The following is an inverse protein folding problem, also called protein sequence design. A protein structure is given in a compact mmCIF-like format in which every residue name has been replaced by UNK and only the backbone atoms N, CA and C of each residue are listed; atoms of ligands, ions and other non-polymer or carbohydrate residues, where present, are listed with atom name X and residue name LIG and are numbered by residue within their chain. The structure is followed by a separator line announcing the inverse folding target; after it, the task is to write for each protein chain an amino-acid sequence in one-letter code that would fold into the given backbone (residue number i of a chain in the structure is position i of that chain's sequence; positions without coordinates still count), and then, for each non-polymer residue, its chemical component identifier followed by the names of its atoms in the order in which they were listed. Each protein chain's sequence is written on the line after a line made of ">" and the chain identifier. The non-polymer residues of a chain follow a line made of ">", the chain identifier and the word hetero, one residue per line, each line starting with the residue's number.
data_IF_500853312569
#
_entry.id   IF_500853312569
#
_cell.length_a   1.000
_cell.length_b   1.000
_cell.length_c   1.000
_cell.angle_alpha   90.00
_cell.angle_beta   90.00
_cell.angle_gamma   90.00
#
_symmetry.space_group_name_H-M   'P 1'
#
loop_
_entity.id
_entity.type
_entity.pdbx_description
1 polymer ?
#
# COMPACT_ATOMS: atom_id res chain seq x y z
N UNK A 1 9.62 -28.01 -2.24
CA UNK A 1 8.39 -27.19 -1.88
C UNK A 1 7.47 -27.64 -2.51
N UNK A 2 6.61 -28.23 -2.27
CA UNK A 2 5.43 -28.43 -2.80
C UNK A 2 4.91 -27.47 -3.39
N UNK A 3 4.20 -26.82 -4.25
CA UNK A 3 3.35 -25.70 -4.70
C UNK A 3 1.71 -26.35 -4.29
N UNK A 4 1.35 -26.14 -3.33
CA UNK A 4 0.02 -26.07 -2.89
C UNK A 4 -0.78 -25.77 -3.93
N UNK A 5 -1.08 -26.49 -4.70
CA UNK A 5 -1.92 -26.42 -6.25
C UNK A 5 -3.41 -26.37 -5.76
N UNK A 6 -3.83 -25.15 -5.46
CA UNK A 6 -5.63 -24.78 -5.28
C UNK A 6 -5.39 -23.94 -4.12
N UNK A 7 -4.48 -23.41 -3.77
CA UNK A 7 -3.98 -22.26 -2.57
C UNK A 7 -4.44 -20.64 -3.55
N UNK A 8 -4.70 -19.89 -2.84
CA UNK A 8 -5.13 -18.26 -3.72
C UNK A 8 -3.81 -17.52 -2.50
N UNK A 9 -2.70 -17.33 -3.24
CA UNK A 9 -1.72 -16.38 -2.34
C UNK A 9 -2.66 -15.36 -2.07
N UNK A 10 -2.55 -14.52 -0.62
CA UNK A 10 -2.81 -13.16 -0.31
C UNK A 10 -1.57 -12.28 -0.06
N UNK A 11 -1.26 -11.66 -0.95
CA UNK A 11 -0.49 -10.69 -1.20
C UNK A 11 -0.13 -8.97 -0.47
N UNK A 12 0.50 -9.03 0.55
CA UNK A 12 0.26 -7.90 0.87
C UNK A 12 1.57 -6.79 1.09
N UNK A 13 1.77 -6.65 -0.46
CA UNK A 13 2.48 -5.94 -1.69
C UNK A 13 2.21 -5.54 -3.15
N UNK A 14 1.79 -4.41 -3.49
CA UNK A 14 1.32 -3.54 -4.57
C UNK A 14 2.42 -4.37 -5.41
N UNK A 15 3.66 -4.11 -5.33
CA UNK A 15 4.73 -4.66 -6.57
C UNK A 15 4.52 -6.06 -6.60
N UNK A 16 4.93 -6.94 -5.38
CA UNK A 16 4.57 -8.07 -5.46
C UNK A 16 3.10 -8.91 -6.35
N UNK A 17 2.05 -8.35 -5.75
CA UNK A 17 1.05 -8.47 -6.43
C UNK A 17 0.72 -8.29 -7.69
N UNK A 18 1.12 -7.12 -8.20
CA UNK A 18 1.35 -6.51 -9.50
C UNK A 18 2.12 -7.99 -10.59
N UNK A 19 3.35 -7.84 -9.87
CA UNK A 19 4.20 -9.09 -10.76
C UNK A 19 4.01 -10.64 -10.72
N UNK A 20 2.86 -11.23 -9.50
CA UNK A 20 2.41 -11.99 -9.93
C UNK A 20 1.10 -12.07 -10.54
N UNK A 21 0.20 -11.17 -10.54
CA UNK A 21 -0.62 -10.96 -11.52
C UNK A 21 -0.66 -10.88 -13.35
N UNK A 22 1.28 -10.28 -13.34
CA UNK A 22 1.35 -9.81 -14.39
C UNK A 22 1.84 -11.18 -15.38
N UNK A 23 2.70 -12.02 -14.64
CA UNK A 23 3.17 -13.70 -14.37
C UNK A 23 1.98 -14.65 -15.30
N UNK A 24 1.09 -14.37 -14.09
CA UNK A 24 -0.19 -14.99 -14.83
C UNK A 24 -0.70 -14.92 -15.99
N UNK A 25 -0.68 -13.28 -16.00
CA UNK A 25 -1.69 -13.22 -18.06
C UNK A 25 -0.79 -13.16 -18.82
N UNK A 26 0.59 -13.24 -18.62
CA UNK A 26 1.38 -13.54 -19.78
C UNK A 26 1.55 -15.40 -20.26
N UNK A 27 1.49 -16.27 -19.38
CA UNK A 27 1.50 -17.35 -19.18
C UNK A 27 -0.48 -17.56 -19.82
N UNK A 28 -1.15 -16.92 -19.75
CA UNK A 28 -2.04 -17.36 -20.20
C UNK A 28 -2.40 -16.96 -21.66
N UNK A 29 -2.02 -15.60 -22.08
CA UNK A 29 -2.08 -14.81 -23.40
C UNK A 29 -1.04 -15.15 -24.20
N UNK A 30 0.03 -16.10 -23.96
CA UNK A 30 1.07 -16.13 -24.75
C UNK A 30 1.26 -17.93 -24.47
N UNK A 31 1.49 -18.62 -26.08
CA UNK A 31 1.74 -20.34 -25.89
C UNK A 31 2.93 -19.95 -25.42
N UNK A 32 4.26 -19.28 -26.36
CA UNK A 32 5.10 -18.94 -26.27
C UNK A 32 5.98 -19.10 -25.01
N UNK A 33 5.35 -18.02 -23.93
CA UNK A 33 5.81 -17.94 -22.72
C UNK A 33 5.72 -19.30 -21.99
N UNK A 34 4.37 -19.37 -21.93
CA UNK A 34 3.96 -20.78 -21.17
C UNK A 34 5.11 -21.85 -21.36
N UNK A 35 5.52 -22.13 -22.56
CA UNK A 35 6.47 -23.08 -22.92
C UNK A 35 7.23 -23.03 -22.28
N UNK A 36 7.64 -22.02 -22.55
CA UNK A 36 8.93 -21.26 -21.87
C UNK A 36 9.20 -21.41 -20.05
N UNK A 37 7.92 -20.98 -19.50
CA UNK A 37 7.45 -21.06 -17.78
C UNK A 37 7.91 -22.89 -17.64
N UNK A 38 7.13 -23.09 -18.26
CA UNK A 38 6.62 -24.96 -18.06
C UNK A 38 8.49 -25.77 -18.16
N UNK A 39 9.21 -25.04 -19.22
CA UNK A 39 10.90 -25.46 -19.23
C UNK A 39 11.87 -25.42 -18.55
N UNK A 40 11.01 -23.71 -18.09
CA UNK A 40 12.66 -23.59 -16.61
C UNK A 40 12.11 -24.11 -15.58
N UNK A 41 10.42 -24.28 -14.85
CA UNK A 41 9.99 -24.82 -13.86
C UNK A 41 9.90 -25.84 -13.97
N UNK A 42 10.36 -26.77 -14.89
CA UNK A 42 9.88 -28.72 -14.67
C UNK A 42 8.27 -29.24 -14.75
N UNK A 43 7.55 -27.96 -14.80
CA UNK A 43 6.16 -28.43 -14.41
C UNK A 43 5.32 -27.34 -15.53
N UNK A 44 4.37 -27.73 -15.90
CA UNK A 44 2.97 -27.17 -16.52
C UNK A 44 2.20 -26.11 -15.56
N UNK A 45 2.67 -24.87 -16.10
CA UNK A 45 1.34 -23.50 -15.22
C UNK A 45 0.36 -23.50 -16.46
N UNK A 46 -0.49 -23.04 -15.93
CA UNK A 46 -1.95 -22.76 -16.46
C UNK A 46 -2.12 -21.50 -16.66
N UNK A 47 -1.28 -20.50 -15.58
CA UNK A 47 -1.64 -19.25 -14.83
C UNK A 47 -3.35 -18.89 -14.38
N UNK A 48 -3.98 -20.21 -13.52
CA UNK A 48 -4.97 -20.15 -13.06
C UNK A 48 -4.56 -19.64 -11.32
N UNK A 49 -3.78 -19.89 -11.09
CA UNK A 49 -3.67 -19.34 -9.25
C UNK A 49 -3.98 -17.95 -9.03
N UNK A 50 -5.31 -17.41 -8.96
CA UNK A 50 -5.86 -16.43 -8.80
C UNK A 50 -4.88 -15.55 -7.06
N UNK A 51 -3.96 -14.61 -7.78
CA UNK A 51 -3.58 -13.80 -6.58
C UNK A 51 -4.15 -12.82 -6.84
N UNK A 52 -4.54 -12.96 -4.88
CA UNK A 52 -5.33 -11.33 -4.02
C UNK A 52 -4.15 -10.20 -3.67
N UNK A 53 -4.71 -9.43 -3.44
CA UNK A 53 -3.92 -8.24 -2.65
C UNK A 53 -4.94 -8.80 -0.93
N UNK A 54 -4.32 -8.18 0.02
CA UNK A 54 -5.01 -8.38 1.34
C UNK A 54 -6.22 -7.55 0.81
N UNK A 55 -5.96 -6.13 0.83
CA UNK A 55 -7.28 -5.40 0.94
C UNK A 55 -8.37 -5.92 0.14
N UNK A 56 -8.31 -6.48 -1.06
CA UNK A 56 -9.57 -7.11 -2.00
C UNK A 56 -9.89 -8.02 -0.68
N UNK A 57 -9.24 -9.13 -0.39
CA UNK A 57 -9.75 -9.64 0.65
C UNK A 57 -10.18 -9.15 2.09
N UNK A 58 -9.78 -8.37 2.72
CA UNK A 58 -10.16 -7.47 4.10
C UNK A 58 -11.99 -7.28 3.04
N UNK A 59 -11.88 -6.13 2.09
CA UNK A 59 -13.44 -5.85 1.17
C UNK A 59 -14.42 -6.47 0.76
N UNK A 60 -13.93 -7.53 0.09
CA UNK A 60 -15.00 -8.82 -0.73
C UNK A 60 -14.91 -9.98 0.31
N UNK A 61 -14.09 -10.43 1.71
CA UNK A 61 -14.59 -11.75 1.77
C UNK A 61 -14.67 -11.35 3.27
N UNK A 62 -14.13 -10.44 4.20
CA UNK A 62 -14.27 -9.94 5.07
C UNK A 62 -15.78 -9.04 5.30
N UNK A 63 -15.38 -7.95 4.50
CA UNK A 63 -16.45 -6.89 4.52
C UNK A 63 -16.68 -6.24 5.43
N UNK A 64 -16.83 -4.61 5.45
CA UNK A 64 -16.20 -3.49 5.95
C UNK A 64 -17.42 -3.56 7.39
N UNK A 65 -18.75 -4.18 7.29
CA UNK A 65 -19.62 -4.15 8.29
C UNK A 65 -19.30 -5.52 9.66
N UNK A 66 -18.85 -6.21 9.16
CA UNK A 66 -17.92 -6.93 9.80
C UNK A 66 -16.69 -6.84 10.43
N UNK A 67 -15.81 -5.86 9.36
CA UNK A 67 -14.39 -5.77 10.21
C UNK A 67 -15.05 -4.27 11.28
N UNK A 68 -16.42 -3.57 11.13
CA UNK A 68 -16.59 -2.72 11.83
C UNK A 68 -16.95 -2.95 13.30
N UNK A 69 -17.15 -4.29 13.32
CA UNK A 69 -18.10 -5.00 14.89
C UNK A 69 -16.48 -5.40 15.55
N UNK A 70 -15.60 -5.40 15.04
CA UNK A 70 -14.57 -5.94 15.16
C UNK A 70 -13.69 -5.13 16.29
N UNK A 71 -13.82 -3.65 15.74
CA UNK A 71 -13.04 -2.34 15.65
C UNK A 71 -13.06 -2.31 17.88
N UNK A 72 -12.22 -1.68 18.23
CA UNK A 72 -11.82 -1.48 19.62
C UNK A 72 -11.67 -0.35 19.77
N UNK A 73 -11.27 0.52 18.72
CA UNK A 73 -11.05 1.64 18.70
C UNK A 73 -10.52 2.58 17.15
N UNK A 74 -11.20 3.61 17.44
CA UNK A 74 -11.77 4.82 16.13
C UNK A 74 -10.39 5.90 15.98
N UNK A 75 -10.02 5.76 14.53
CA UNK A 75 -9.31 6.77 13.91
C UNK A 75 -9.98 8.40 13.98
N UNK A 76 -11.42 8.07 14.81
CA UNK A 76 -11.59 9.76 15.10
C UNK A 76 -10.89 10.96 15.03
N UNK A 77 -11.09 11.92 14.07
CA UNK A 77 -10.59 13.21 13.48
C UNK A 77 -9.07 12.60 12.65
N UNK A 78 -8.57 11.99 12.16
CA UNK A 78 -7.37 11.31 11.74
C UNK A 78 -7.48 11.95 10.52
N UNK A 79 -6.92 13.17 9.44
CA UNK A 79 -6.76 13.12 8.12
C UNK A 79 -6.06 12.36 7.62
N UNK A 80 -6.03 11.39 6.48
CA UNK A 80 -5.15 10.46 6.24
C UNK A 80 -5.65 10.47 4.46
N UNK A 81 -3.87 10.47 3.99
CA UNK A 81 -3.89 10.77 2.00
C UNK A 81 -3.57 8.81 2.12
N UNK A 82 -4.59 8.98 1.13
CA UNK A 82 -4.88 7.39 0.80
C UNK A 82 -3.46 7.12 -0.58
N UNK A 83 -2.94 6.43 -0.24
CA UNK A 83 -1.65 6.83 -1.46
C UNK A 83 -1.92 4.73 -1.98
N UNK A 84 -2.40 4.94 -3.16
CA UNK A 84 -2.23 3.07 -3.90
C UNK A 84 -0.71 3.13 -4.31
N UNK A 85 -0.24 4.07 -5.23
CA UNK A 85 1.03 3.83 -5.50
C UNK A 85 0.20 3.28 -7.21
N UNK A 86 1.29 2.82 -8.10
CA UNK A 86 1.26 2.45 -9.35
C UNK A 86 1.01 1.14 -9.78
N UNK A 87 1.63 0.22 -8.81
CA UNK A 87 1.73 -1.37 -8.97
C UNK A 87 0.15 -2.14 -8.36
N UNK A 88 -0.60 -0.69 -7.57
CA UNK A 88 -1.60 -1.64 -7.08
C UNK A 88 -3.08 -1.52 -7.92
N UNK A 89 -3.21 -0.65 -9.06
CA UNK A 89 -3.85 -0.26 -9.78
C UNK A 89 -3.60 -0.37 -11.15
N UNK A 90 -2.23 -0.59 -11.59
CA UNK A 90 -1.52 -0.32 -12.87
C UNK A 90 -0.78 -1.57 -13.46
N UNK A 91 -0.99 -2.08 -14.74
CA UNK A 91 -1.91 -1.87 -15.86
C UNK A 91 -3.24 -2.17 -15.42
N UNK A 92 -3.87 -1.31 -15.85
CA UNK A 92 -5.74 -2.18 -15.10
C UNK A 92 -6.09 -3.27 -15.57
N UNK A 93 -5.68 -3.70 -16.97
CA UNK A 93 -5.82 -5.04 -17.58
C UNK A 93 -5.69 -6.15 -16.59
N UNK A 94 -4.42 -5.70 -16.08
CA UNK A 94 -3.82 -7.04 -15.26
C UNK A 94 -4.15 -6.93 -13.84
N UNK A 95 -4.17 -6.12 -13.43
CA UNK A 95 -4.33 -5.82 -11.71
C UNK A 95 -5.92 -5.72 -11.93
N UNK A 96 -6.61 -5.35 -12.08
CA UNK A 96 -8.24 -5.04 -12.19
C UNK A 96 -8.51 -4.60 -10.57
N UNK A 97 -7.93 -4.34 -10.08
CA UNK A 97 -8.18 -3.86 -8.65
C UNK A 97 -9.12 -2.89 -8.55
N UNK A 98 -8.99 -1.84 -8.74
CA UNK A 98 -9.57 -0.52 -8.76
C UNK A 98 -9.86 0.53 -9.95
N UNK A 99 -10.43 1.58 -9.99
CA UNK A 99 -9.77 2.57 -10.41
C UNK A 99 -8.83 2.99 -10.72
N UNK A 100 -8.13 2.96 -12.13
CA UNK A 100 -6.68 3.15 -11.97
C UNK A 100 -5.93 4.59 -12.21
N UNK A 101 -6.89 5.49 -12.19
CA UNK A 101 -7.24 6.94 -12.24
C UNK A 101 -7.23 7.55 -10.47
N UNK A 102 -8.55 7.05 -10.34
CA UNK A 102 -9.16 7.75 -8.48
C UNK A 102 -9.41 6.35 -8.11
N UNK A 103 -8.70 5.22 -7.43
CA UNK A 103 -8.79 4.49 -6.48
C UNK A 103 -9.88 4.94 -5.24
N UNK A 104 -10.46 4.13 -4.53
CA UNK A 104 -11.50 4.06 -3.41
C UNK A 104 -11.09 3.71 -2.38
N UNK A 105 -10.71 2.11 -2.68
CA UNK A 105 -10.32 0.83 -1.89
C UNK A 105 -10.00 1.15 -0.58
N UNK A 106 -8.81 1.78 -0.51
CA UNK A 106 -8.26 2.26 0.65
C UNK A 106 -9.07 3.35 2.05
N UNK A 107 -9.66 4.55 0.80
CA UNK A 107 -10.18 5.50 1.31
C UNK A 107 -11.46 4.80 1.97
N UNK A 108 -12.11 3.55 1.28
CA UNK A 108 -13.33 3.39 2.22
C UNK A 108 -12.49 2.60 3.40
N UNK A 109 -11.81 1.78 3.43
CA UNK A 109 -11.30 1.46 5.01
C UNK A 109 -10.93 2.48 6.00
N UNK A 110 -10.28 3.74 5.52
CA UNK A 110 -10.01 4.94 6.42
C UNK A 110 -11.46 4.86 7.22
N UNK A 111 -12.60 5.19 6.49
CA UNK A 111 -13.62 5.79 6.46
C UNK A 111 -14.13 4.66 7.55
N UNK A 112 -13.72 3.46 7.58
CA UNK A 112 -14.65 2.15 8.13
C UNK A 112 -13.87 2.52 9.69
N UNK A 113 -12.56 3.13 9.53
CA UNK A 113 -11.66 2.82 10.94
C UNK A 113 -12.11 4.05 11.65
N UNK A 114 -13.17 5.02 10.94
CA UNK A 114 -13.42 6.15 11.26
C UNK A 114 -12.86 7.58 11.26
N UNK A 115 -11.75 7.56 10.37
CA UNK A 115 -10.77 8.63 9.99
C UNK A 115 -11.48 8.97 8.57
N UNK A 116 -10.55 10.28 8.73
CA UNK A 116 -11.00 11.07 7.58
C UNK A 116 -10.21 10.50 6.33
N UNK A 117 -10.90 10.24 5.34
CA UNK A 117 -9.64 10.36 3.73
C UNK A 117 -10.06 11.58 3.05
N UNK A 118 -8.92 12.06 2.89
CA UNK A 118 -8.54 13.68 2.19
C UNK A 118 -8.46 13.41 0.87
N UNK A 119 -9.26 13.92 0.21
CA UNK A 119 -9.14 14.05 -1.30
C UNK A 119 -7.94 15.04 -1.80
N UNK A 120 -7.20 13.90 -2.60
CA UNK A 120 -6.27 14.70 -3.15
C UNK A 120 -5.22 13.76 -4.76
N UNK A 121 -4.70 14.60 -5.51
CA UNK A 121 -4.74 14.15 -6.73
C UNK A 121 -3.65 13.21 -7.10
N UNK A 122 -2.14 13.03 -6.14
CA UNK A 122 -1.46 12.08 -6.22
C UNK A 122 -1.75 10.30 -5.57
N UNK A 123 -3.25 10.14 -5.47
CA UNK A 123 -2.86 8.58 -4.82
C UNK A 123 -2.25 7.63 -5.97
N UNK A 124 -1.77 7.80 -7.05
CA UNK A 124 -1.74 6.77 -7.71
C UNK A 124 -0.08 6.82 -8.68
N UNK A 125 0.19 8.19 -8.19
CA UNK A 125 1.89 8.54 -8.77
C UNK A 125 2.82 8.06 -8.56
N UNK A 126 4.54 7.86 -9.14
CA UNK A 126 5.08 6.85 -8.58
C UNK A 126 5.93 7.09 -7.81
N UNK A 127 5.89 6.78 -6.74
CA UNK A 127 7.14 6.81 -5.49
C UNK A 127 8.80 6.80 -6.22
N UNK A 128 9.03 5.90 -6.95
CA UNK A 128 10.06 5.67 -7.46
C UNK A 128 11.10 4.18 -6.74
N UNK A 129 9.86 3.74 -6.02
CA UNK A 129 10.67 2.60 -5.06
C UNK A 129 11.19 1.60 -6.03
N UNK A 130 10.84 1.53 -6.97
CA UNK A 130 12.19 0.62 -7.81
C UNK A 130 13.68 0.77 -8.07
N UNK A 131 13.59 2.65 -7.78
CA UNK A 131 14.98 2.96 -7.95
C UNK A 131 15.75 3.64 -7.10
N UNK A 132 15.00 2.90 -5.56
CA UNK A 132 15.59 3.08 -4.11
C UNK A 132 17.16 2.33 -3.98
N UNK A 133 17.22 1.74 -4.34
CA UNK A 133 19.53 1.38 -4.64
C UNK A 133 20.12 1.56 -5.86
N UNK A 134 19.04 2.31 -7.12
CA UNK A 134 20.32 2.61 -8.14
C UNK A 134 20.04 3.86 -8.06
N UNK A 135 18.82 4.99 -8.42
CA UNK A 135 18.50 6.13 -8.33
C UNK A 135 18.31 7.00 -7.10
N UNK A 136 18.31 7.13 -6.31
CA UNK A 136 17.78 7.58 -4.82
C UNK A 136 17.55 9.46 -5.29
N UNK A 137 18.59 9.62 -5.85
CA UNK A 137 18.31 11.29 -6.70
C UNK A 137 16.85 11.49 -7.05
N UNK A 138 16.10 10.21 -8.06
CA UNK A 138 15.28 10.38 -8.79
C UNK A 138 14.02 9.84 -7.36
N UNK A 139 14.07 9.13 -6.63
CA UNK A 139 13.21 8.52 -5.74
C UNK A 139 12.71 9.71 -4.61
N UNK A 140 13.74 10.53 -4.51
CA UNK A 140 13.89 11.30 -3.19
C UNK A 140 12.82 12.39 -4.08
N UNK A 141 13.53 12.77 -5.12
CA UNK A 141 12.54 13.92 -6.13
C UNK A 141 10.72 13.95 -5.63
N UNK A 142 10.69 12.27 -6.41
CA UNK A 142 9.07 12.02 -6.83
C UNK A 142 8.42 11.79 -5.37
N UNK A 143 9.56 11.16 -4.45
CA UNK A 143 9.15 11.16 -2.99
C UNK A 143 8.22 12.56 -2.24
N UNK A 144 9.62 13.64 -2.42
CA UNK A 144 9.26 14.73 -1.98
C UNK A 144 7.70 15.56 -2.89
N UNK A 145 7.51 15.20 -3.46
CA UNK A 145 6.47 15.96 -4.52
C UNK A 145 5.22 15.27 -4.08
N UNK A 146 4.98 13.75 -3.27
CA UNK A 146 3.95 12.98 -2.81
C UNK A 146 3.31 13.74 -1.63
N UNK A 147 4.65 13.80 -0.27
CA UNK A 147 4.47 14.10 0.52
C UNK A 147 4.27 15.74 0.69
N UNK A 148 4.60 16.48 -0.55
CA UNK A 148 4.06 18.25 -0.35
C UNK A 148 2.62 18.11 -0.41
N UNK A 149 2.27 17.45 -1.78
CA UNK A 149 1.17 17.23 -2.08
C UNK A 149 -0.68 17.04 -1.23
N UNK A 150 0.11 15.67 -0.39
CA UNK A 150 -0.42 15.65 0.82
C UNK A 150 -0.75 16.36 1.91
N UNK A 151 0.11 16.76 2.15
CA UNK A 151 0.36 17.94 3.55
C UNK A 151 -0.69 19.14 3.02
N UNK A 152 -0.65 19.62 1.97
CA UNK A 152 -0.96 20.78 0.94
C UNK A 152 -2.66 20.45 0.89
N UNK A 153 -2.82 18.88 0.93
CA UNK A 153 -4.14 18.44 1.03
C UNK A 153 -4.95 18.66 1.90
N UNK A 154 -3.73 18.80 3.40
CA UNK A 154 -4.46 18.66 4.75
C UNK A 154 -4.50 17.28 5.47
N UNK A 155 -3.39 16.52 4.93
CA UNK A 155 -3.60 15.20 5.67
C UNK A 155 -2.41 15.03 6.53
N UNK A 156 -2.96 14.62 7.79
CA UNK A 156 -1.87 14.37 9.29
C UNK A 156 -0.90 13.12 9.08
N UNK A 157 -1.28 12.03 8.17
CA UNK A 157 -0.38 11.26 7.81
C UNK A 157 -0.64 10.41 6.02
N UNK A 158 0.23 9.83 5.59
CA UNK A 158 -0.17 9.18 4.42
C UNK A 158 -0.49 6.97 4.74
N UNK A 159 -1.48 6.66 4.11
CA UNK A 159 -1.50 5.73 4.27
C UNK A 159 -0.90 5.24 3.26
N UNK A 160 -0.27 3.61 3.38
CA UNK A 160 -0.11 2.73 2.14
C UNK A 160 -0.40 1.49 1.99
N UNK A 161 -0.41 1.15 1.00
CA UNK A 161 -0.75 -0.83 0.97
C UNK A 161 0.83 -1.23 -0.37
N UNK A 162 1.78 -0.70 0.20
CA UNK A 162 3.28 -1.12 -0.54
C UNK A 162 4.36 -0.89 0.43
N UNK A 163 4.98 -2.38 0.42
CA UNK A 163 6.17 -1.88 1.12
C UNK A 163 7.53 -0.59 0.60
N UNK A 164 7.93 -1.01 -0.43
CA UNK A 164 8.62 -0.12 -1.50
C UNK A 164 7.55 1.33 -1.32
N UNK A 165 6.69 1.71 -1.33
CA UNK A 165 6.15 2.89 -1.07
C UNK A 165 7.03 3.35 -0.10
N UNK A 166 6.10 2.53 1.32
CA UNK A 166 6.68 3.04 2.72
C UNK A 166 7.92 3.41 2.62
N UNK A 167 9.08 2.31 1.96
CA UNK A 167 9.99 2.65 2.44
C UNK A 167 10.87 3.96 1.72
N UNK A 168 10.31 4.57 0.32
CA UNK A 168 10.30 5.83 -0.49
C UNK A 168 10.14 6.43 0.01
N UNK A 169 8.65 6.74 1.13
CA UNK A 169 8.00 7.62 1.75
C UNK A 169 8.55 8.00 3.31
N UNK A 170 8.63 6.74 3.54
CA UNK A 170 9.09 7.29 4.95
C UNK A 170 10.50 7.47 5.36
N UNK A 171 11.91 6.25 4.70
CA UNK A 171 12.86 6.60 4.59
C UNK A 171 14.05 7.80 4.24
N UNK A 172 13.31 7.81 3.20
CA UNK A 172 14.02 8.98 2.25
C UNK A 172 13.85 10.55 2.93
N UNK A 173 12.89 10.79 4.13
CA UNK A 173 12.76 12.00 5.05
C UNK A 173 13.80 12.64 4.95
N UNK A 174 14.69 11.86 5.38
CA UNK A 174 15.65 12.93 5.87
C UNK A 174 16.96 13.25 4.96
N UNK A 175 16.95 12.21 3.38
CA UNK A 175 17.54 12.57 2.15
C UNK A 175 16.63 14.04 1.77
N UNK A 176 15.55 13.91 1.50
CA UNK A 176 15.02 15.10 1.22
C UNK A 176 15.24 16.47 1.90
N UNK A 177 14.96 16.24 3.00
CA UNK A 177 15.56 17.40 3.72
C UNK A 177 17.36 17.81 3.68
N UNK A 178 18.27 17.03 3.63
CA UNK A 178 19.45 17.16 2.93
C UNK A 178 19.59 17.85 1.22
N UNK A 179 18.21 17.28 0.83
CA UNK A 179 18.12 17.83 -0.88
C UNK A 179 17.70 19.30 -0.85
N UNK A 180 16.66 19.46 0.20
CA UNK A 180 15.51 20.78 -0.10
C UNK A 180 15.64 21.62 0.63
N UNK A 181 16.62 21.36 2.04
CA UNK A 181 16.02 22.09 3.09
C UNK A 181 15.08 22.10 3.87
N UNK A 182 14.04 21.37 3.64
CA UNK A 182 12.68 21.00 4.20
C UNK A 182 12.43 19.75 5.08
N UNK A 183 11.86 19.76 6.18
CA UNK A 183 11.82 18.43 7.32
C UNK A 183 10.47 18.15 6.94
N UNK A 184 9.90 16.96 6.51
CA UNK A 184 8.53 16.92 6.25
C UNK A 184 7.74 16.80 7.64
N UNK A 185 8.22 15.11 8.23
CA UNK A 185 7.69 15.10 9.68
C UNK A 185 6.39 14.30 8.92
N UNK A 186 6.30 13.88 8.06
CA UNK A 186 5.43 13.43 7.53
C UNK A 186 5.35 11.79 7.89
N UNK A 187 4.00 11.37 8.82
CA UNK A 187 3.83 9.51 9.08
C UNK A 187 3.83 8.63 7.92
N UNK A 188 4.36 7.75 7.45
CA UNK A 188 3.75 7.33 6.71
C UNK A 188 3.41 5.69 7.36
N UNK A 189 2.00 5.30 7.43
CA UNK A 189 1.60 4.35 8.02
C UNK A 189 1.01 3.01 7.00
N UNK A 190 1.58 1.84 7.33
CA UNK A 190 0.79 0.94 6.71
C UNK A 190 -0.79 0.52 6.83
N UNK A 191 -1.90 0.40 5.73
CA UNK A 191 -2.83 0.10 6.08
C UNK A 191 -3.44 -0.95 7.21
N UNK A 192 -2.55 -2.22 7.25
CA UNK A 192 -2.51 -2.81 8.06
C UNK A 192 -1.85 -2.59 9.56
N UNK A 193 -1.31 -1.45 9.97
CA UNK A 193 -0.71 -0.63 11.23
C UNK A 193 -2.28 -0.30 11.56
N UNK A 194 -2.35 0.98 10.63
CA UNK A 194 -4.18 1.56 11.05
C UNK A 194 -5.48 0.72 11.39
N UNK A 195 -5.38 -0.69 10.46
CA UNK A 195 -5.91 -1.32 11.01
C UNK A 195 -5.92 -2.43 12.43
N UNK A 196 -4.85 -2.71 12.27
CA UNK A 196 -4.09 -3.11 13.93
C UNK A 196 -4.90 -2.44 14.80
N UNK A 197 -4.21 -1.03 15.07
CA UNK A 197 -4.97 -0.07 16.05
C UNK A 197 -6.24 -0.16 16.11
N UNK A 198 -6.90 -0.01 15.27
CA UNK A 198 -8.52 -0.32 15.51
C UNK A 198 -8.95 -1.37 16.12
N UNK A 199 -8.29 -1.99 16.11
CA UNK A 199 -8.33 -4.09 16.21
C UNK A 199 -7.99 -3.89 17.89
N UNK A 200 -7.19 -2.92 18.05
CA UNK A 200 -6.55 -2.91 19.65
C UNK A 200 -5.63 -3.87 19.77
N UNK A 201 -4.47 -3.87 18.63
CA UNK A 201 -3.06 -4.35 18.60
C UNK A 201 -2.62 -3.22 18.93
N UNK A 202 -1.65 -3.75 19.88
CA UNK A 202 -0.26 -2.12 20.81
C UNK A 202 0.48 -1.98 19.73
N UNK A 203 0.98 -0.72 19.63
CA UNK A 203 1.73 0.05 18.87
C UNK A 203 3.32 -0.51 18.89
N UNK A 204 3.58 -1.32 19.85
CA UNK A 204 4.92 -1.57 19.90
C UNK A 204 4.65 -3.18 18.75
N UNK A 205 3.59 -3.62 18.99
CA UNK A 205 3.69 -5.05 18.27
C UNK A 205 3.33 -4.67 16.79
N UNK A 206 2.84 -3.19 16.53
CA UNK A 206 2.64 -2.90 14.71
C UNK A 206 4.12 -2.45 14.52
N UNK A 207 5.48 -2.45 15.35
CA UNK A 207 6.30 -1.49 14.88
C UNK A 207 6.48 -0.24 14.45
N UNK A 208 5.21 0.53 15.21
CA UNK A 208 5.50 1.81 14.81
C UNK A 208 6.67 2.82 15.52
N UNK A 209 7.32 2.38 16.45
CA UNK A 209 8.73 2.94 16.81
C UNK A 209 9.47 2.58 15.96
N UNK A 210 9.28 1.89 14.67
CA UNK A 210 10.27 1.66 13.92
C UNK A 210 10.40 2.27 12.97
N UNK A 211 9.39 2.82 12.35
CA UNK A 211 9.30 3.73 11.61
C UNK A 211 9.80 5.11 11.61
N UNK A 212 10.60 6.00 10.39
CA UNK A 212 11.69 6.32 10.68
C UNK A 212 10.50 8.12 10.83
N UNK A 213 9.85 8.66 10.83
CA UNK A 213 8.93 9.64 11.50
C UNK A 213 7.52 9.00 12.44
N UNK A 214 8.07 8.77 13.50
CA UNK A 214 7.34 8.79 14.63
C UNK A 214 5.74 9.49 14.71
N UNK A 215 4.71 8.30 14.32
CA UNK A 215 3.43 8.58 14.10
C UNK A 215 2.80 9.09 15.70
N UNK A 216 3.14 8.90 16.76
CA UNK A 216 2.91 8.86 18.18
C UNK A 216 1.69 10.60 18.40
N UNK A 217 2.57 11.26 17.82
CA UNK A 217 1.98 12.72 17.98
C UNK A 217 0.64 12.53 17.34
N UNK A 218 0.22 12.03 15.72
CA UNK A 218 -0.68 12.66 15.23
C UNK A 218 -2.22 11.42 16.03
N UNK A 219 -1.61 10.16 16.32
CA UNK A 219 -2.13 9.29 16.87
C UNK A 219 -2.76 9.46 18.48
N UNK A 220 -2.16 10.89 19.08
CA UNK A 220 -2.44 10.79 20.35
C UNK A 220 -3.58 11.85 19.78
N UNK A 221 -3.45 12.93 19.18
CA UNK A 221 -4.66 13.88 19.11
C UNK A 221 -5.93 13.08 19.09
N UNK A 222 -5.58 11.84 17.99
CA UNK A 222 -7.04 11.10 17.65
C UNK A 222 -7.74 10.60 18.51
N UNK A 223 -7.26 10.63 19.78
CA UNK A 223 -7.76 9.84 21.14
C UNK A 223 -8.33 11.03 22.25
N UNK A 224 -8.39 12.13 21.81
CA UNK A 224 -8.42 13.66 22.87
C UNK A 224 -10.25 13.57 22.48
N UNK A 225 -10.40 13.36 21.75
CA UNK A 225 -12.21 13.38 21.44
C UNK A 225 -12.98 12.20 21.25
#
# INVERSE_FOLDING_TARGET
>A
MECLLGQTPIVNCAACYNRMKTANHEVVSSPAIKAQVAEAVGKEYDGSVAVRHLVEVILEDIGLDNLKKQFKQSLHGLQVACYYGCFLVRPHEVTRFDDPENPTSLDHLVKAMGGESVDWPYKVECCGGGLNLTRTDVVVKLSSSIIEMARASGADCITVACPMCQASLDLRQQDMAKQGGKLYNMPILYITQLLGLCLGVSQKELGLSRLMINPSAVLQATRKH
#
